data_IF_387073834863
#
_entry.id   IF_387073834863
#
_cell.length_a   1.000
_cell.length_b   1.000
_cell.length_c   1.000
_cell.angle_alpha   90.00
_cell.angle_beta   90.00
_cell.angle_gamma   90.00
#
_symmetry.space_group_name_H-M   'P 1'
#
loop_
_entity.id
_entity.type
_entity.pdbx_description
1 polymer ?
#
# COMPACT_ATOMS: atom_id res chain seq x y z
N UNK A 1 -10.48 0.39 3.21
CA UNK A 1 -10.22 1.71 2.63
C UNK A 1 -11.47 2.47 2.02
N UNK A 2 -11.80 2.16 0.61
CA UNK A 2 -12.89 3.21 -0.14
C UNK A 2 -14.26 3.38 0.79
N UNK A 3 -14.27 2.07 1.39
CA UNK A 3 -15.99 2.18 2.16
C UNK A 3 -15.90 3.10 3.08
N UNK A 4 -14.83 3.04 3.73
CA UNK A 4 -14.96 4.09 4.84
C UNK A 4 -14.67 5.30 4.68
N UNK A 5 -13.54 5.94 3.18
CA UNK A 5 -13.53 7.10 2.29
C UNK A 5 -15.27 7.73 2.07
N UNK A 6 -16.15 6.74 1.67
CA UNK A 6 -17.57 7.36 0.90
C UNK A 6 -17.99 7.33 2.44
N UNK A 7 -18.01 6.96 3.14
CA UNK A 7 -18.69 7.17 4.15
C UNK A 7 -18.79 8.07 5.17
N UNK A 8 -17.41 8.61 5.31
CA UNK A 8 -16.92 9.85 5.67
C UNK A 8 -17.39 10.88 4.66
N UNK A 9 -16.83 10.63 3.16
CA UNK A 9 -16.65 11.62 2.27
C UNK A 9 -17.98 11.16 1.12
N UNK A 10 -19.62 11.53 0.86
CA UNK A 10 -19.91 10.94 0.32
C UNK A 10 -20.16 11.43 -0.99
N UNK A 11 -19.97 12.54 -1.39
CA UNK A 11 -19.57 13.05 -2.49
C UNK A 11 -18.22 13.31 -3.52
N UNK A 12 -16.93 12.08 -2.86
CA UNK A 12 -15.71 11.75 -3.17
C UNK A 12 -16.13 10.53 -4.48
N UNK A 13 -15.43 10.78 -5.54
CA UNK A 13 -14.88 9.94 -6.81
C UNK A 13 -14.06 8.43 -6.30
N UNK A 14 -14.02 7.50 -6.75
CA UNK A 14 -12.81 6.75 -6.37
C UNK A 14 -12.39 5.59 -7.30
N UNK A 15 -11.08 5.96 -7.75
CA UNK A 15 -10.80 5.00 -8.94
C UNK A 15 -10.12 3.80 -8.14
N UNK A 16 -10.28 2.35 -7.77
CA UNK A 16 -9.39 1.63 -7.13
C UNK A 16 -8.95 0.27 -9.13
N UNK A 17 -7.54 0.86 -8.25
CA UNK A 17 -6.79 0.29 -9.35
C UNK A 17 -6.13 -1.06 -8.46
N UNK A 18 -5.84 -2.03 -9.60
CA UNK A 18 -5.73 -3.51 -8.94
C UNK A 18 -5.04 -4.65 -10.59
N UNK A 19 -3.87 -5.16 -10.63
CA UNK A 19 -3.61 -5.73 -11.60
C UNK A 19 -3.93 -7.01 -11.74
N UNK A 20 -5.07 -7.47 -10.67
CA UNK A 20 -5.34 -8.92 -10.46
C UNK A 20 -6.84 -8.84 -10.70
N UNK A 21 -7.91 -8.70 -11.63
CA UNK A 21 -9.20 -8.88 -12.53
C UNK A 21 -9.60 -9.47 -11.50
N UNK A 22 -9.48 -10.79 -11.03
CA UNK A 22 -10.19 -11.66 -10.45
C UNK A 22 -10.49 -10.84 -8.81
N UNK A 23 -9.46 -10.22 -8.08
CA UNK A 23 -9.72 -9.29 -6.81
C UNK A 23 -10.67 -8.60 -7.18
N UNK A 24 -10.65 -7.76 -8.04
CA UNK A 24 -11.49 -6.79 -8.54
C UNK A 24 -12.88 -7.13 -8.24
N UNK A 25 -12.68 -8.48 -9.23
CA UNK A 25 -14.63 -8.84 -9.58
C UNK A 25 -14.84 -9.68 -7.92
N UNK A 26 -14.02 -10.11 -7.33
CA UNK A 26 -14.47 -10.70 -6.19
C UNK A 26 -14.93 -9.46 -5.22
N UNK A 27 -14.22 -8.88 -5.80
CA UNK A 27 -14.72 -7.55 -4.53
C UNK A 27 -15.78 -7.00 -4.52
N UNK A 28 -16.18 -6.82 -6.16
CA UNK A 28 -17.69 -6.07 -6.63
C UNK A 28 -18.71 -7.15 -6.09
N UNK A 29 -18.18 -8.70 -5.89
CA UNK A 29 -19.69 -9.13 -5.62
C UNK A 29 -19.92 -8.96 -4.06
N UNK A 30 -18.76 -8.89 -3.36
CA UNK A 30 -18.79 -8.88 -1.74
C UNK A 30 -19.64 -7.85 -0.79
N UNK A 31 -19.16 -6.60 -2.00
CA UNK A 31 -19.36 -5.48 -1.31
C UNK A 31 -20.50 -4.77 -2.19
N UNK A 32 -21.84 -4.44 -1.86
CA UNK A 32 -22.72 -3.46 -2.91
C UNK A 32 -21.79 -1.71 -2.64
N UNK A 33 -21.62 -1.67 -1.82
CA UNK A 33 -20.68 -0.10 -1.96
C UNK A 33 -19.68 -0.36 -3.16
N UNK A 34 -19.12 -1.33 -3.58
CA UNK A 34 -18.11 -1.06 -4.93
C UNK A 34 -18.96 -1.29 -6.09
N UNK A 35 -20.45 -1.35 -5.96
CA UNK A 35 -21.61 -1.44 -7.37
C UNK A 35 -21.52 0.37 -7.60
N UNK A 36 -21.27 1.26 -6.59
CA UNK A 36 -21.72 2.36 -6.45
C UNK A 36 -20.73 3.12 -7.78
N UNK A 37 -22.10 4.04 -8.59
CA UNK A 37 -21.28 4.55 -9.37
C UNK A 37 -20.35 5.55 -9.36
N UNK A 38 -19.87 6.21 -7.97
CA UNK A 38 -18.63 6.56 -7.54
C UNK A 38 -17.65 5.97 -7.66
N UNK A 39 -17.51 5.25 -8.12
CA UNK A 39 -16.54 3.71 -7.75
C UNK A 39 -16.18 3.04 -9.11
N UNK A 40 -14.84 3.25 -9.50
CA UNK A 40 -14.81 2.86 -10.68
C UNK A 40 -13.33 1.78 -10.58
N UNK A 41 -13.84 0.65 -10.84
CA UNK A 41 -12.55 -0.54 -10.84
C UNK A 41 -11.61 -0.44 -12.27
N UNK A 42 -10.47 -0.54 -12.18
CA UNK A 42 -9.84 -0.60 -13.27
C UNK A 42 -8.62 -1.45 -12.85
N UNK A 43 -9.08 -2.75 -14.17
CA UNK A 43 -7.65 -3.57 -13.87
C UNK A 43 -6.55 -3.18 -14.74
N UNK A 44 -5.42 -2.60 -13.77
CA UNK A 44 -4.28 -1.87 -14.26
C UNK A 44 -3.15 -1.92 -13.47
N UNK A 45 -1.85 -1.91 -14.02
CA UNK A 45 -1.04 -2.09 -13.38
C UNK A 45 -0.36 -0.80 -12.45
N UNK A 46 0.63 -0.22 -11.47
CA UNK A 46 0.69 0.15 -10.35
C UNK A 46 1.81 1.32 -11.11
N UNK A 47 2.77 0.19 -11.67
CA UNK A 47 3.78 0.57 -12.61
C UNK A 47 3.61 1.60 -13.65
N UNK A 48 2.03 1.50 -13.85
CA UNK A 48 1.63 2.31 -15.80
C UNK A 48 0.30 2.37 -15.34
N UNK A 49 -0.01 3.38 -14.37
CA UNK A 49 -1.41 3.94 -13.94
C UNK A 49 -1.72 4.44 -14.93
N UNK A 50 -3.11 3.89 -15.24
CA UNK A 50 -3.85 4.09 -16.59
C UNK A 50 -5.10 5.10 -16.76
N UNK A 51 -4.26 5.99 -15.78
CA UNK A 51 -4.91 7.56 -15.89
C UNK A 51 -4.53 9.02 -15.83
N UNK A 52 -5.09 9.77 -16.27
CA UNK A 52 -4.08 11.02 -16.83
C UNK A 52 -3.02 11.88 -15.55
N UNK A 53 -2.09 12.45 -16.17
CA UNK A 53 -1.51 13.40 -15.34
C UNK A 53 -2.10 14.58 -14.79
N UNK A 54 -1.93 14.83 -13.39
CA UNK A 54 -2.90 15.54 -12.54
C UNK A 54 -4.46 15.28 -12.57
N UNK A 55 -4.82 14.16 -12.14
CA UNK A 55 -5.71 14.42 -12.18
C UNK A 55 -6.57 13.89 -10.77
N UNK A 56 -5.94 13.09 -10.22
CA UNK A 56 -6.36 12.47 -8.65
C UNK A 56 -5.69 14.09 -7.37
N UNK A 57 -6.82 13.50 -6.67
CA UNK A 57 -6.77 14.76 -5.68
C UNK A 57 -5.75 13.89 -4.37
N UNK A 58 -6.53 12.55 -3.92
CA UNK A 58 -5.42 11.88 -2.88
C UNK A 58 -5.28 10.55 -3.61
N UNK A 59 -4.10 10.00 -3.36
CA UNK A 59 -3.48 8.65 -3.47
C UNK A 59 -4.15 7.55 -2.18
N UNK A 60 -4.05 6.79 -2.02
CA UNK A 60 -3.90 5.80 -0.83
C UNK A 60 -3.21 4.35 -1.60
N UNK A 61 -2.41 3.84 -0.93
CA UNK A 61 -1.87 2.48 -1.26
C UNK A 61 -1.26 2.00 0.08
N UNK A 62 -1.95 0.91 0.22
CA UNK A 62 -1.51 0.23 1.52
C UNK A 62 -1.06 -1.73 1.06
N UNK A 63 -0.16 -2.04 2.07
CA UNK A 63 -0.04 -3.12 1.76
C UNK A 63 0.40 -3.72 0.39
N UNK A 64 1.03 -2.67 -0.76
CA UNK A 64 0.82 -2.76 -2.01
C UNK A 64 2.41 -2.69 -2.44
N UNK A 65 2.76 -1.39 -2.31
CA UNK A 65 4.15 -0.88 -2.67
C UNK A 65 5.64 -1.77 -2.46
N UNK A 66 5.49 -2.69 -1.17
CA UNK A 66 6.66 -4.09 -1.65
C UNK A 66 6.10 -5.11 -2.35
N UNK A 67 5.07 -5.17 -2.95
CA UNK A 67 4.79 -6.36 -4.28
C UNK A 67 4.86 -5.99 -5.26
N UNK A 68 5.31 -4.50 -5.45
CA UNK A 68 5.76 -4.03 -7.05
C UNK A 68 7.27 -4.55 -7.35
N UNK A 69 7.20 -4.89 -8.70
CA UNK A 69 8.65 -5.23 -9.10
C UNK A 69 9.47 -3.68 -9.67
N UNK A 70 9.33 -2.58 -10.22
CA UNK A 70 9.52 -1.49 -10.39
C UNK A 70 8.67 -0.30 -8.57
N UNK A 71 9.38 -0.47 -7.50
CA UNK A 71 8.48 0.82 -7.03
C UNK A 71 9.03 2.04 -7.13
N UNK A 72 10.15 2.42 -7.56
CA UNK A 72 10.27 3.46 -8.12
C UNK A 72 9.72 3.88 -9.25
N UNK A 73 9.26 3.29 -10.24
CA UNK A 73 8.39 3.27 -11.16
C UNK A 73 6.93 3.45 -10.81
N UNK A 74 6.73 2.72 -9.89
CA UNK A 74 5.11 3.14 -9.14
C UNK A 74 5.00 4.22 -8.18
N UNK A 75 6.22 4.39 -7.79
CA UNK A 75 5.73 5.97 -6.95
C UNK A 75 6.12 7.03 -8.10
N UNK A 76 6.36 7.13 -9.39
CA UNK A 76 6.32 7.79 -10.17
C UNK A 76 5.22 8.19 -10.60
N UNK A 77 4.57 7.13 -10.70
CA UNK A 77 3.38 6.93 -11.65
C UNK A 77 2.30 7.74 -10.56
N UNK A 78 2.28 7.31 -9.07
CA UNK A 78 1.85 8.31 -8.45
C UNK A 78 1.75 9.89 -8.35
N UNK A 79 3.12 9.98 -8.73
CA UNK A 79 3.43 11.33 -8.68
C UNK A 79 3.00 12.20 -9.71
N UNK A 80 2.89 11.37 -11.08
CA UNK A 80 2.45 11.61 -12.31
C UNK A 80 1.00 11.97 -12.15
N UNK A 81 0.33 11.20 -11.62
CA UNK A 81 -1.05 11.46 -11.74
C UNK A 81 -2.27 11.77 -10.48
N UNK A 82 -0.93 12.33 -9.62
CA UNK A 82 -1.57 13.53 -8.35
C UNK A 82 -1.48 14.65 -8.73
N UNK A 83 -2.32 15.46 -8.34
CA UNK A 83 -2.24 17.21 -8.96
C UNK A 83 -1.31 18.11 -7.82
N UNK A 84 -0.84 19.02 -8.38
CA UNK A 84 -0.24 20.05 -7.57
C UNK A 84 -1.25 20.29 -6.48
N UNK A 85 -0.55 20.05 -5.18
CA UNK A 85 -0.93 20.00 -3.97
C UNK A 85 -2.31 18.82 -3.36
N UNK A 86 -1.72 17.65 -4.29
CA UNK A 86 -2.08 16.79 -4.42
C UNK A 86 -1.24 15.44 -3.13
N UNK A 87 -2.28 14.37 -2.25
CA UNK A 87 -1.68 14.05 -1.17
C UNK A 87 -1.15 12.28 -1.37
N UNK A 88 -0.26 11.69 -0.93
CA UNK A 88 0.36 10.30 -1.11
C UNK A 88 0.08 9.54 0.06
N UNK A 89 -0.55 8.89 0.24
CA UNK A 89 -0.69 7.77 1.76
C UNK A 89 -0.85 6.94 1.29
N UNK A 90 0.82 6.58 2.16
CA UNK A 90 1.10 4.73 1.66
C UNK A 90 1.36 4.04 3.34
N UNK A 91 0.90 3.24 3.55
CA UNK A 91 0.61 2.34 4.66
C UNK A 91 1.33 1.13 4.26
N UNK A 92 2.81 0.69 4.89
CA UNK A 92 3.63 -0.36 4.71
C UNK A 92 3.87 -1.16 6.08
N UNK A 93 4.02 -2.12 5.92
CA UNK A 93 5.04 -3.33 6.69
C UNK A 93 6.62 -2.84 7.18
N UNK A 94 7.10 -2.73 7.75
CA UNK A 94 8.06 -2.32 8.59
C UNK A 94 9.14 -3.04 9.28
N UNK A 95 10.60 -3.19 9.81
CA UNK A 95 10.88 -3.96 10.82
C UNK A 95 11.04 -3.16 12.34
N UNK A 96 10.77 -3.78 13.28
CA UNK A 96 11.05 -2.76 14.58
C UNK A 96 12.23 -2.52 14.72
N UNK A 97 12.82 -1.89 15.22
CA UNK A 97 14.15 -1.03 15.40
C UNK A 97 14.70 -1.36 17.08
N UNK A 98 13.55 -1.81 17.67
CA UNK A 98 13.93 -2.38 18.92
C UNK A 98 14.27 -3.91 18.95
N UNK A 99 15.72 -4.29 19.36
CA UNK A 99 16.10 -5.33 19.36
C UNK A 99 15.60 -6.56 19.53
N UNK A 100 15.14 -6.29 20.99
CA UNK A 100 13.68 -7.47 21.82
C UNK A 100 12.96 -7.41 20.66
N UNK A 101 12.54 -6.68 20.23
CA UNK A 101 11.14 -6.58 19.41
C UNK A 101 11.06 -7.42 18.22
N UNK A 102 12.25 -6.89 17.64
CA UNK A 102 12.80 -7.40 16.53
C UNK A 102 13.21 -9.09 16.24
N UNK A 103 13.72 -9.88 17.69
CA UNK A 103 14.38 -10.79 17.61
C UNK A 103 12.51 -11.61 17.88
N UNK A 104 11.45 -10.96 18.92
CA UNK A 104 10.50 -11.81 18.88
C UNK A 104 9.54 -11.69 17.54
N UNK A 105 9.74 -10.47 16.76
CA UNK A 105 8.89 -10.80 15.07
C UNK A 105 9.84 -11.59 14.54
N UNK A 106 10.98 -11.92 14.61
CA UNK A 106 11.68 -12.87 13.49
C UNK A 106 11.32 -14.15 14.17
N UNK A 107 11.61 -14.48 15.29
CA UNK A 107 11.16 -16.06 15.81
C UNK A 107 9.55 -16.13 15.46
N UNK A 108 8.64 -15.23 15.71
CA UNK A 108 7.34 -15.31 15.40
C UNK A 108 6.66 -15.30 13.90
N UNK A 109 7.80 -14.66 12.47
CA UNK A 109 7.44 -14.22 10.94
C UNK A 109 8.11 -15.77 11.03
N UNK A 110 9.32 -16.34 11.08
CA UNK A 110 9.66 -17.30 10.79
C UNK A 110 9.05 -18.67 10.91
N UNK A 111 8.91 -19.05 12.59
CA UNK A 111 8.53 -20.30 12.68
C UNK A 111 6.58 -20.22 13.18
N UNK A 112 6.25 -18.94 13.07
CA UNK A 112 4.78 -18.95 13.75
C UNK A 112 3.72 -19.10 12.26
N UNK A 113 4.14 -17.30 11.60
CA UNK A 113 3.18 -17.39 10.37
C UNK A 113 3.07 -18.27 9.79
N UNK A 114 4.49 -19.08 9.13
CA UNK A 114 4.06 -20.30 8.32
C UNK A 114 3.77 -21.24 8.87
N UNK A 115 3.72 -21.75 9.70
CA UNK A 115 2.70 -22.75 10.38
C UNK A 115 1.08 -22.49 10.32
N UNK A 116 0.86 -21.12 11.07
CA UNK A 116 -0.01 -20.94 10.64
C UNK A 116 -1.14 -20.98 9.64
N UNK A 117 -0.11 -20.24 8.65
CA UNK A 117 -0.33 -20.03 6.93
C UNK A 117 -1.01 -21.57 6.48
N UNK A 118 -0.05 -22.66 6.97
CA UNK A 118 0.16 -24.31 6.46
C UNK A 118 -1.33 -24.51 7.11
N UNK A 119 -2.05 -24.09 7.81
CA UNK A 119 -2.80 -24.61 8.49
C UNK A 119 -4.54 -24.00 8.38
N UNK A 120 -4.25 -22.53 8.02
CA UNK A 120 -5.48 -21.92 8.15
C UNK A 120 -5.42 -21.46 6.55
N UNK A 121 -4.68 -21.54 5.64
CA UNK A 121 -4.77 -20.77 4.64
C UNK A 121 -4.34 -22.11 3.53
N UNK A 122 -3.62 -22.77 3.88
CA UNK A 122 -3.51 -24.07 3.03
C UNK A 122 -2.11 -23.05 2.07
N UNK A 123 -1.22 -22.72 2.43
CA UNK A 123 -0.07 -21.50 1.61
C UNK A 123 0.96 -21.26 2.36
N UNK A 124 1.97 -22.32 2.13
CA UNK A 124 3.02 -21.87 3.15
C UNK A 124 4.36 -20.68 2.31
N UNK A 125 3.98 -21.09 0.87
CA UNK A 125 4.56 -19.86 0.09
C UNK A 125 4.41 -18.55 0.24
N UNK A 126 2.94 -18.45 0.60
CA UNK A 126 2.46 -17.08 0.38
C UNK A 126 2.91 -16.22 2.02
N UNK A 127 3.34 -16.66 2.92
CA UNK A 127 3.54 -16.57 3.76
C UNK A 127 5.49 -16.28 4.21
N UNK A 128 5.93 -17.00 3.46
CA UNK A 128 7.54 -17.09 3.11
C UNK A 128 7.72 -15.71 2.57
N UNK A 129 6.82 -15.34 1.47
CA UNK A 129 7.12 -14.10 0.49
C UNK A 129 6.38 -12.96 1.26
N UNK A 130 5.18 -13.00 2.14
CA UNK A 130 5.59 -12.05 3.07
C UNK A 130 6.51 -11.68 3.61
N UNK A 131 6.87 -12.50 4.48
CA UNK A 131 8.04 -11.89 5.32
C UNK A 131 9.06 -11.64 5.15
N UNK A 132 9.64 -12.63 3.45
CA UNK A 132 10.55 -11.67 2.67
C UNK A 132 10.87 -10.68 1.99
N UNK A 133 9.43 -9.87 1.60
CA UNK A 133 9.36 -8.90 0.78
C UNK A 133 9.22 -7.77 2.13
N UNK A 134 8.99 -7.88 3.29
CA UNK A 134 8.94 -6.99 4.36
C UNK A 134 10.55 -6.74 4.53
N UNK A 135 11.20 -7.60 4.71
CA UNK A 135 12.64 -7.83 4.98
C UNK A 135 13.71 -7.04 3.82
N UNK A 136 12.51 -7.27 2.32
CA UNK A 136 13.56 -6.27 1.72
C UNK A 136 12.84 -5.09 1.27
N UNK A 137 11.87 -4.74 1.96
CA UNK A 137 11.50 -3.27 1.90
C UNK A 137 12.35 -2.15 2.28
N UNK A 138 13.14 -1.17 2.21
CA UNK A 138 13.39 0.36 2.37
C UNK A 138 12.90 0.16 4.12
N UNK A 139 13.68 0.96 5.02
CA UNK A 139 13.85 1.29 6.34
C UNK A 139 12.81 2.82 6.18
N UNK A 140 12.29 2.70 7.39
CA UNK A 140 11.19 4.16 7.42
C UNK A 140 11.88 5.15 6.72
N UNK A 141 13.11 6.17 7.00
CA UNK A 141 14.07 6.62 6.71
C UNK A 141 14.14 6.75 5.10
N UNK A 142 14.96 5.65 4.81
CA UNK A 142 15.08 5.35 3.47
C UNK A 142 14.38 5.50 2.47
N UNK A 143 12.85 5.44 3.16
CA UNK A 143 11.51 5.39 1.97
C UNK A 143 11.48 6.87 1.88
N UNK A 144 11.60 7.40 2.65
CA UNK A 144 11.04 8.88 3.08
C UNK A 144 11.96 9.73 1.80
N UNK A 145 13.16 9.01 1.90
CA UNK A 145 14.28 9.32 0.56
C UNK A 145 14.21 9.36 -0.62
N UNK A 146 13.62 8.02 -0.70
CA UNK A 146 12.71 8.03 -1.78
C UNK A 146 11.94 8.36 -2.57
N UNK A 147 11.22 8.86 -1.80
CA UNK A 147 9.70 9.85 -1.70
C UNK A 147 10.26 11.19 -2.05
N UNK A 148 11.30 11.75 -1.64
CA UNK A 148 11.96 13.06 -1.58
C UNK A 148 12.78 12.88 -2.91
N UNK A 149 13.19 12.04 -3.55
CA UNK A 149 14.06 11.95 -4.69
C UNK A 149 13.10 11.85 -6.00
N UNK A 150 11.78 11.38 -5.68
CA UNK A 150 11.06 11.32 -6.76
C UNK A 150 10.05 12.76 -6.62
N UNK A 151 10.45 13.83 -5.68
CA UNK A 151 9.87 15.27 -5.60
C UNK A 151 8.58 15.31 -4.72
N UNK A 152 8.11 14.21 -3.65
CA UNK A 152 7.46 14.56 -2.86
C UNK A 152 8.06 15.30 -1.92
N UNK A 153 7.57 16.12 -1.32
CA UNK A 153 7.41 17.34 -0.24
C UNK A 153 6.40 17.05 0.69
N UNK A 154 7.06 17.55 2.02
CA UNK A 154 6.85 17.52 3.18
C UNK A 154 6.04 16.10 4.03
N UNK A 155 7.10 14.78 3.52
CA UNK A 155 7.03 14.11 4.21
C UNK A 155 6.61 13.65 5.35
N UNK A 156 5.51 13.01 6.03
CA UNK A 156 5.79 12.49 7.77
C UNK A 156 5.68 11.12 7.63
N UNK A 157 6.07 10.56 8.94
CA UNK A 157 6.17 9.39 9.31
C UNK A 157 5.09 8.75 10.27
N UNK A 158 4.02 8.00 10.48
CA UNK A 158 3.57 7.80 11.24
C UNK A 158 3.58 6.16 11.93
N UNK A 159 4.41 6.01 13.10
CA UNK A 159 4.73 4.35 13.40
C UNK A 159 3.40 3.88 14.03
N UNK A 160 3.37 2.66 13.96
CA UNK A 160 2.33 1.62 14.61
C UNK A 160 2.83 0.49 15.02
N UNK A 161 2.44 0.30 16.07
CA UNK A 161 2.07 -0.92 16.95
C UNK A 161 3.54 -1.38 17.02
N UNK A 162 4.45 -0.46 17.74
CA UNK A 162 6.07 -0.70 17.89
C UNK A 162 7.16 -0.53 16.52
N UNK A 163 6.20 -0.29 15.22
CA UNK A 163 7.53 0.23 14.38
C UNK A 163 6.84 -0.93 13.37
N UNK A 164 6.20 -1.92 13.54
CA UNK A 164 5.75 -2.98 12.57
C UNK A 164 4.88 -2.76 11.19
N UNK A 165 4.21 -1.21 11.36
CA UNK A 165 3.47 -0.93 10.50
C UNK A 165 3.69 0.50 10.42
N UNK A 166 4.24 1.24 9.34
CA UNK A 166 4.78 2.56 8.86
C UNK A 166 3.42 3.55 8.16
N UNK A 167 2.57 4.53 8.35
CA UNK A 167 2.15 5.48 7.20
C UNK A 167 3.09 6.62 7.07
N UNK A 168 2.68 6.54 5.85
CA UNK A 168 3.62 7.76 5.25
C UNK A 168 2.81 9.15 4.71
N UNK A 169 2.62 9.89 5.06
CA UNK A 169 2.33 10.81 4.24
C UNK A 169 3.16 12.34 3.28
N UNK A 170 2.98 12.51 2.05
CA UNK A 170 4.18 13.24 1.37
C UNK A 170 2.74 14.14 0.62
N UNK A 171 2.87 15.14 -0.02
CA UNK A 171 2.24 16.08 -0.92
C UNK A 171 3.22 16.14 -2.35
N UNK A 172 2.36 16.55 -3.37
CA UNK A 172 3.04 16.55 -4.29
C UNK A 172 2.91 18.29 -4.69
N UNK A 173 3.92 19.45 -4.63
CA UNK A 173 4.14 20.52 -4.84
C UNK A 173 4.65 20.91 -6.54
#
# INVERSE_FOLDING_TARGET
IAKRILKSHPNTSIEIIDKNFMMLKESSTKDKILKSNKINLICGDGENIPLNDNSIDVITLSFGIRNMTDRIKCLKECYRVLKPGGQFLCMEFSMPENYTLRNMYDVWSFFVIPKLGKLIAKSEESYKYLVESIRTFPKPDEFVEILEEINFKRTSIRQLSGNIVCIYKSMKI
#
